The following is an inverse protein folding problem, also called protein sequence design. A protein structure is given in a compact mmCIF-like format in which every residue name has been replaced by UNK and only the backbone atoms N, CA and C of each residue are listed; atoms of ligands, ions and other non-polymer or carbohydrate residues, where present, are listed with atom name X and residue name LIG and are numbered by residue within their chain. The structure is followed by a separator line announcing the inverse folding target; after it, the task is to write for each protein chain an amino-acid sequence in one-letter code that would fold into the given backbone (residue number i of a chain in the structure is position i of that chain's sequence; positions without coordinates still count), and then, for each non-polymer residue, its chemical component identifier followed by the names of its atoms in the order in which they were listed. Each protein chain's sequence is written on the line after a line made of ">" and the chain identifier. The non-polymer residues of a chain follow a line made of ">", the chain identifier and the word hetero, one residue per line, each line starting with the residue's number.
data_IF_220952103822
#
_entry.id   IF_220952103822
#
_cell.length_a   1.000
_cell.length_b   1.000
_cell.length_c   1.000
_cell.angle_alpha   90.00
_cell.angle_beta   90.00
_cell.angle_gamma   90.00
#
_symmetry.space_group_name_H-M   'P 1'
#
loop_
_entity.id
_entity.type
_entity.pdbx_description
1 polymer ?
#
# COMPACT_ATOMS: atom_id res chain seq x y z
N UNK A 1 4.92 15.80 -4.20
CA UNK A 1 6.28 16.04 -3.09
C UNK A 1 6.34 15.66 -1.70
N UNK A 2 5.49 16.03 -1.46
CA UNK A 2 5.38 15.09 0.30
C UNK A 2 5.52 13.61 0.67
N UNK A 3 5.00 12.79 -0.56
CA UNK A 3 5.27 11.50 -0.40
C UNK A 3 6.97 11.42 -0.97
N UNK A 4 7.28 11.98 -1.79
CA UNK A 4 8.87 11.91 -2.11
C UNK A 4 9.80 12.02 -1.07
N UNK A 5 9.29 13.75 -0.65
CA UNK A 5 10.28 13.55 0.48
C UNK A 5 10.37 12.90 2.06
N UNK A 6 8.90 12.28 2.14
CA UNK A 6 8.59 11.37 3.33
C UNK A 6 9.72 10.18 3.28
N UNK A 7 9.76 9.67 1.78
CA UNK A 7 10.40 8.20 1.19
C UNK A 7 11.69 8.58 1.06
N UNK A 8 11.96 9.76 0.77
CA UNK A 8 13.82 9.98 1.11
C UNK A 8 14.15 10.35 2.86
N UNK A 9 13.23 10.82 3.22
CA UNK A 9 13.75 11.10 4.97
C UNK A 9 13.14 9.75 5.61
N UNK A 10 12.97 9.08 5.05
CA UNK A 10 12.97 8.00 5.83
C UNK A 10 13.69 6.58 5.92
N UNK A 11 14.52 6.91 3.99
CA UNK A 11 15.70 6.17 3.52
C UNK A 11 16.89 6.10 4.27
N UNK A 12 16.84 7.39 5.22
CA UNK A 12 17.86 7.64 5.63
C UNK A 12 18.34 7.15 7.25
N UNK A 13 17.02 6.28 7.70
CA UNK A 13 17.03 5.97 9.28
C UNK A 13 16.60 4.59 8.97
N UNK A 14 17.47 3.67 8.02
CA UNK A 14 16.30 2.49 7.96
C UNK A 14 17.73 1.25 7.78
N UNK A 15 18.69 1.08 9.06
CA UNK A 15 18.98 -0.39 9.51
C UNK A 15 18.05 -1.26 10.17
N UNK A 16 16.94 -0.87 10.64
CA UNK A 16 15.99 -1.66 11.42
C UNK A 16 14.62 -1.18 11.12
N UNK A 17 14.44 -0.05 10.57
CA UNK A 17 12.58 0.45 10.37
C UNK A 17 12.71 -0.05 8.82
N UNK A 18 11.21 -0.64 8.87
CA UNK A 18 10.51 -0.80 7.79
C UNK A 18 9.83 0.07 7.09
N UNK A 19 9.94 0.20 5.75
CA UNK A 19 9.86 1.16 4.86
C UNK A 19 7.89 1.52 4.94
N UNK A 20 7.24 2.15 5.73
CA UNK A 20 5.76 2.65 5.33
C UNK A 20 5.24 2.68 4.31
N UNK A 21 4.21 2.23 3.47
CA UNK A 21 3.90 2.61 2.05
C UNK A 21 2.56 3.15 2.16
N UNK A 22 2.03 4.08 1.84
CA UNK A 22 0.32 4.69 1.81
C UNK A 22 -0.06 4.09 0.27
N UNK A 23 -1.00 3.28 0.84
CA UNK A 23 -1.93 2.21 -0.83
C UNK A 23 -3.29 2.78 -0.78
N UNK A 24 -4.10 3.85 -1.70
CA UNK A 24 -5.42 3.96 -1.43
C UNK A 24 -6.16 2.80 -1.43
N UNK A 25 -7.18 2.44 -1.01
CA UNK A 25 -8.36 1.83 -0.72
C UNK A 25 -9.06 1.74 -2.36
N UNK A 26 -9.01 0.45 -2.67
CA UNK A 26 -9.88 0.55 -4.38
C UNK A 26 -11.06 0.29 -3.61
N UNK A 27 -12.04 1.84 -3.30
CA UNK A 27 -13.52 1.30 -3.22
C UNK A 27 -13.98 1.67 -5.15
N UNK A 28 -14.93 1.06 -5.28
CA UNK A 28 -15.48 0.98 -6.08
C UNK A 28 -15.68 2.20 -7.33
N UNK A 29 -14.84 2.43 -8.33
CA UNK A 29 -14.87 4.09 -8.72
C UNK A 29 -16.30 4.42 -9.46
N UNK A 30 -17.22 4.89 -8.93
CA UNK A 30 -18.55 5.60 -9.53
C UNK A 30 -18.01 6.79 -10.89
N UNK A 31 -18.07 6.06 -12.05
CA UNK A 31 -17.66 6.94 -13.51
C UNK A 31 -19.05 7.34 -13.66
N UNK A 32 -19.14 9.12 -13.68
CA UNK A 32 -19.81 9.38 -14.36
C UNK A 32 -19.19 9.92 -15.68
N UNK A 33 -20.26 10.20 -16.51
CA UNK A 33 -20.77 11.18 -17.93
C UNK A 33 -20.90 12.06 -17.78
N UNK A 34 -19.58 13.18 -18.47
CA UNK A 34 -19.95 14.58 -18.26
C UNK A 34 -20.63 14.78 -19.59
N UNK A 35 -21.31 16.48 -19.69
CA UNK A 35 -22.25 16.77 -21.29
C UNK A 35 -21.50 16.21 -22.15
N UNK A 36 -20.15 16.10 -21.81
CA UNK A 36 -19.63 15.92 -23.42
C UNK A 36 -19.34 14.52 -23.51
N UNK A 37 -19.76 13.68 -22.53
CA UNK A 37 -19.53 12.08 -22.45
C UNK A 37 -17.97 11.66 -22.22
N UNK A 38 -17.21 12.74 -22.02
CA UNK A 38 -15.96 12.09 -20.97
C UNK A 38 -16.23 11.39 -19.25
N UNK A 39 -15.86 10.21 -19.20
CA UNK A 39 -15.73 9.54 -17.99
C UNK A 39 -15.01 9.86 -16.79
N UNK A 40 -15.61 10.85 -15.90
CA UNK A 40 -14.82 11.58 -14.88
C UNK A 40 -15.39 10.61 -13.82
N UNK A 41 -14.35 9.84 -13.07
CA UNK A 41 -13.71 9.59 -11.81
C UNK A 41 -14.47 10.22 -10.98
N UNK A 42 -15.71 10.11 -10.46
CA UNK A 42 -15.74 11.55 -9.85
C UNK A 42 -15.97 11.05 -7.95
N UNK A 43 -15.78 9.58 -7.63
CA UNK A 43 -15.31 8.91 -6.29
C UNK A 43 -14.35 9.59 -5.67
N UNK A 44 -14.21 10.13 -4.54
CA UNK A 44 -13.32 10.84 -4.01
C UNK A 44 -12.57 9.47 -3.13
N UNK A 45 -11.13 9.05 -3.11
CA UNK A 45 -10.41 8.03 -2.30
C UNK A 45 -10.55 8.28 -0.65
N UNK A 46 -11.70 7.79 -0.37
CA UNK A 46 -12.26 8.30 1.06
C UNK A 46 -10.95 7.74 2.35
N UNK A 47 -10.44 6.23 1.73
CA UNK A 47 -9.94 5.71 2.66
C UNK A 47 -8.43 5.10 1.88
N UNK A 48 -7.07 5.13 3.08
CA UNK A 48 -5.80 5.11 2.82
C UNK A 48 -6.18 3.85 3.82
N UNK A 49 -5.09 2.15 3.23
CA UNK A 49 -4.38 1.22 4.01
C UNK A 49 -2.46 2.14 4.00
N UNK A 50 -2.24 1.58 5.30
CA UNK A 50 -0.51 1.73 5.63
C UNK A 50 -0.08 0.45 5.20
N UNK A 51 0.80 0.02 4.79
CA UNK A 51 1.61 -1.20 4.43
C UNK A 51 3.28 -0.88 4.44
N UNK A 52 3.23 -1.98 5.44
CA UNK A 52 4.69 -1.88 6.30
C UNK A 52 5.38 -3.10 5.39
N UNK A 53 6.91 -2.38 5.12
CA UNK A 53 7.44 -3.61 3.66
C UNK A 53 8.19 -4.25 4.61
N UNK A 54 7.79 -5.60 5.12
CA UNK A 54 8.06 -6.60 6.08
C UNK A 54 9.59 -7.06 4.97
N UNK A 55 9.57 -6.65 3.93
CA UNK A 55 10.70 -7.45 3.50
C UNK A 55 12.41 -7.77 3.84
N UNK A 56 12.68 -6.75 4.66
CA UNK A 56 13.79 -6.87 5.22
C UNK A 56 13.54 -7.89 6.47
N UNK A 57 12.53 -7.05 7.50
CA UNK A 57 12.47 -8.15 8.62
C UNK A 57 11.84 -10.37 8.51
N UNK A 58 11.49 -10.28 7.09
CA UNK A 58 11.31 -11.52 6.42
C UNK A 58 12.44 -12.27 6.28
N UNK A 59 13.46 -11.40 5.48
CA UNK A 59 14.75 -11.96 5.60
C UNK A 59 15.70 -11.92 6.88
N UNK A 60 15.81 -11.26 7.78
CA UNK A 60 16.28 -11.72 8.64
C UNK A 60 15.35 -12.30 10.26
N UNK A 61 14.60 -12.55 9.53
CA UNK A 61 13.67 -13.79 10.39
C UNK A 61 13.77 -15.02 10.27
N UNK A 62 14.30 -16.06 10.61
CA UNK A 62 14.17 -17.42 10.75
C UNK A 62 12.10 -18.15 10.37
N UNK A 63 12.12 -18.53 9.56
CA UNK A 63 10.70 -19.08 9.35
C UNK A 63 10.46 -20.44 9.93
N UNK A 64 9.32 -20.52 10.61
CA UNK A 64 8.90 -21.45 11.70
C UNK A 64 8.14 -22.24 10.17
N UNK A 65 8.40 -23.87 10.41
CA UNK A 65 7.42 -24.08 9.33
C UNK A 65 5.80 -24.78 10.04
N UNK A 66 5.08 -23.85 9.20
CA UNK A 66 3.81 -24.14 9.77
C UNK A 66 2.84 -24.83 8.84
N UNK A 67 2.77 -26.28 9.51
CA UNK A 67 2.49 -27.46 8.73
C UNK A 67 0.48 -26.60 9.03
N UNK A 68 0.23 -25.61 7.73
CA UNK A 68 -1.01 -25.31 7.74
C UNK A 68 -1.92 -26.40 6.91
N UNK A 69 -2.35 -27.36 6.92
CA UNK A 69 -3.53 -28.24 6.04
C UNK A 69 -4.29 -27.42 4.91
N UNK A 70 -3.25 -27.76 3.65
CA UNK A 70 -4.33 -27.64 2.48
C UNK A 70 -5.74 -28.18 2.84
N UNK A 71 -6.36 -27.14 2.90
CA UNK A 71 -8.13 -27.45 2.03
C UNK A 71 -7.97 -28.99 1.83
N UNK A 72 -8.58 -29.76 1.94
CA UNK A 72 -9.03 -31.35 0.80
C UNK A 72 -10.19 -30.74 0.29
#
# INVERSE_FOLDING_TARGET
>A
MKEVVRQEVLKNLSVWVSLVQVVPKKVGIIVVKNKKNELIPTQTINSWRMCIHYRKVNQATRKYHSSLPFMN
#
